data_IF_484226556591
#
_entry.id   IF_484226556591
#
_cell.length_a   1.000
_cell.length_b   1.000
_cell.length_c   1.000
_cell.angle_alpha   90.00
_cell.angle_beta   90.00
_cell.angle_gamma   90.00
#
_symmetry.space_group_name_H-M   'P 1'
#
loop_
_entity.id
_entity.type
_entity.pdbx_description
1 polymer ?
#
# COMPACT_ATOMS: atom_id res chain seq x y z
N UNK A 1 45.30 -30.37 -17.04
CA UNK A 1 44.30 -28.85 -16.88
C UNK A 1 42.68 -29.66 -16.80
N UNK A 2 41.97 -30.15 -15.41
CA UNK A 2 41.06 -30.35 -15.80
C UNK A 2 39.86 -29.05 -16.32
N UNK A 3 39.16 -29.47 -17.16
CA UNK A 3 38.01 -29.10 -17.52
C UNK A 3 36.58 -28.79 -16.46
N UNK A 4 36.84 -28.41 -15.27
CA UNK A 4 35.69 -28.08 -14.41
C UNK A 4 34.30 -27.93 -15.62
N UNK A 5 33.23 -28.90 -15.27
CA UNK A 5 32.25 -29.07 -16.14
C UNK A 5 31.03 -27.64 -15.82
N UNK A 6 30.82 -26.94 -16.94
CA UNK A 6 29.90 -25.77 -17.09
C UNK A 6 28.63 -25.89 -16.85
N UNK A 7 27.99 -26.89 -17.27
CA UNK A 7 26.59 -27.92 -17.10
C UNK A 7 25.92 -27.89 -15.52
N UNK A 8 26.67 -27.81 -14.89
CA UNK A 8 26.66 -28.27 -13.22
C UNK A 8 26.19 -26.73 -12.18
N UNK A 9 26.94 -25.44 -13.03
CA UNK A 9 26.73 -23.99 -12.78
C UNK A 9 25.37 -23.51 -13.37
N UNK A 10 24.95 -24.14 -14.24
CA UNK A 10 24.07 -23.47 -14.92
C UNK A 10 22.78 -24.11 -14.58
N UNK A 11 22.65 -25.46 -14.16
CA UNK A 11 21.77 -25.92 -13.70
C UNK A 11 21.73 -25.57 -12.15
N UNK A 12 22.43 -25.30 -11.67
CA UNK A 12 22.29 -24.47 -10.14
C UNK A 12 21.87 -23.31 -9.74
N UNK A 13 21.94 -22.49 -11.19
CA UNK A 13 21.37 -21.21 -11.25
C UNK A 13 19.83 -21.19 -11.57
N UNK A 14 19.57 -21.99 -12.54
CA UNK A 14 18.31 -22.19 -12.80
C UNK A 14 17.68 -22.85 -11.17
N UNK A 15 18.28 -23.30 -10.98
CA UNK A 15 17.46 -23.72 -9.67
C UNK A 15 17.08 -22.76 -8.41
N UNK A 16 18.08 -21.96 -8.27
CA UNK A 16 18.19 -21.31 -7.43
C UNK A 16 17.22 -20.23 -7.70
N UNK A 17 16.96 -19.79 -8.94
CA UNK A 17 15.63 -18.88 -9.54
C UNK A 17 14.90 -19.44 -9.54
N UNK A 18 14.44 -20.70 -9.94
CA UNK A 18 12.86 -21.34 -9.60
C UNK A 18 12.79 -21.10 -8.26
N UNK A 19 13.74 -21.50 -7.34
CA UNK A 19 13.24 -21.52 -5.68
C UNK A 19 13.12 -20.10 -5.30
N UNK A 20 13.82 -18.58 -5.72
CA UNK A 20 13.81 -17.73 -5.24
C UNK A 20 12.53 -17.28 -6.04
N UNK A 21 12.02 -17.49 -6.93
CA UNK A 21 11.13 -17.25 -7.58
C UNK A 21 9.67 -18.09 -6.64
N UNK A 22 9.64 -19.53 -6.48
CA UNK A 22 8.86 -19.88 -5.52
C UNK A 22 8.29 -19.30 -3.89
N UNK A 23 9.61 -19.09 -3.60
CA UNK A 23 9.99 -18.42 -2.21
C UNK A 23 8.85 -16.60 -2.11
N UNK A 24 9.17 -16.24 -3.49
CA UNK A 24 8.44 -14.76 -3.56
C UNK A 24 7.09 -15.17 -3.83
N UNK A 25 6.57 -16.15 -4.84
CA UNK A 25 5.06 -16.38 -4.88
C UNK A 25 4.31 -16.76 -3.22
N UNK A 26 5.48 -17.83 -2.70
CA UNK A 26 4.50 -18.71 -1.33
C UNK A 26 4.67 -17.09 -0.17
N UNK A 27 5.49 -16.22 -0.72
CA UNK A 27 5.50 -15.04 0.59
C UNK A 27 4.77 -13.59 0.12
N UNK A 28 4.28 -13.66 -1.20
CA UNK A 28 3.19 -12.95 -2.26
C UNK A 28 1.67 -13.35 -1.67
N UNK A 29 1.39 -14.70 -1.34
CA UNK A 29 0.26 -15.42 -1.31
C UNK A 29 0.47 -15.68 -0.17
N UNK A 30 1.30 -15.74 1.13
CA UNK A 30 1.08 -15.86 2.78
C UNK A 30 1.45 -14.14 3.20
N UNK A 31 1.59 -13.21 2.54
CA UNK A 31 1.56 -11.71 3.44
C UNK A 31 0.63 -11.86 3.52
N UNK A 32 0.66 -11.45 5.34
CA UNK A 32 -0.78 -11.60 6.16
C UNK A 32 -1.05 -9.93 6.12
N UNK A 33 -0.77 -8.98 5.04
CA UNK A 33 -0.78 -7.55 5.28
C UNK A 33 -2.17 -7.01 5.55
N UNK A 34 -1.91 -6.34 6.92
CA UNK A 34 -3.15 -5.56 7.66
C UNK A 34 -4.35 -5.49 6.53
N UNK A 35 -3.63 -4.44 5.57
CA UNK A 35 -4.72 -3.90 4.58
C UNK A 35 -5.08 -4.61 3.45
N UNK A 36 -4.52 -5.72 3.25
CA UNK A 36 -4.89 -6.62 2.41
C UNK A 36 -5.99 -7.34 3.33
N UNK A 37 -6.86 -7.90 4.46
CA UNK A 37 -7.43 -8.26 5.07
C UNK A 37 -8.25 -7.20 5.01
N UNK A 38 -8.30 -6.28 5.80
CA UNK A 38 -9.40 -5.03 5.47
C UNK A 38 -9.62 -4.55 4.16
N UNK A 39 -9.28 -4.65 3.12
CA UNK A 39 -9.34 -4.27 2.03
C UNK A 39 -8.67 -5.10 0.94
N UNK A 40 -9.86 -6.57 0.88
CA UNK A 40 -9.41 -7.57 0.16
C UNK A 40 -8.78 -6.73 -1.83
N UNK A 41 -9.85 -5.82 -2.28
CA UNK A 41 -9.68 -5.45 -3.09
C UNK A 41 -8.24 -4.70 -3.72
N UNK A 42 -7.31 -4.69 -2.92
CA UNK A 42 -5.90 -4.41 -2.96
C UNK A 42 -5.17 -5.46 -3.64
N UNK A 43 -5.67 -6.57 -3.55
CA UNK A 43 -4.86 -7.87 -4.84
C UNK A 43 -5.21 -7.41 -5.94
N UNK A 44 -5.99 -6.91 -6.85
CA UNK A 44 -6.76 -7.01 -8.17
C UNK A 44 -7.22 -5.75 -8.46
N UNK A 45 -7.67 -5.13 -7.74
CA UNK A 45 -8.55 -3.99 -7.65
C UNK A 45 -7.77 -2.70 -8.61
N UNK A 46 -8.50 -1.71 -9.29
CA UNK A 46 -7.78 -0.40 -9.52
C UNK A 46 -7.66 0.11 -8.51
N UNK A 47 -6.07 0.59 -8.02
CA UNK A 47 -6.29 1.66 -7.48
C UNK A 47 -6.22 3.04 -7.67
N UNK A 48 -7.06 3.83 -7.26
CA UNK A 48 -7.12 5.06 -7.57
C UNK A 48 -6.43 5.68 -6.90
N UNK A 49 -5.57 6.79 -6.64
CA UNK A 49 -4.96 7.97 -5.70
C UNK A 49 -6.15 9.04 -6.10
N UNK A 50 -6.64 9.25 -4.86
CA UNK A 50 -7.67 10.17 -5.15
C UNK A 50 -7.06 11.65 -5.19
N UNK A 51 -6.55 11.92 -4.06
CA UNK A 51 -5.81 12.96 -3.93
C UNK A 51 -4.86 12.63 -2.69
N UNK A 52 -3.64 13.82 -2.33
CA UNK A 52 -2.89 14.19 -1.79
C UNK A 52 -3.80 15.57 -0.87
N UNK A 53 -3.93 15.41 0.50
CA UNK A 53 -4.96 16.52 1.06
C UNK A 53 -4.20 17.15 2.59
N UNK A 54 -4.25 18.01 2.47
CA UNK A 54 -4.36 19.03 4.02
C UNK A 54 -5.71 19.54 4.45
N UNK A 55 -6.23 18.72 5.60
CA UNK A 55 -7.09 19.17 6.67
C UNK A 55 -7.20 20.16 7.42
N UNK A 56 -7.84 21.20 7.16
CA UNK A 56 -7.60 22.50 7.75
C UNK A 56 -8.77 22.12 8.66
N UNK A 57 -9.10 22.73 10.22
CA UNK A 57 -10.42 22.67 10.50
C UNK A 57 -11.39 23.57 9.74
N UNK A 58 -12.63 22.43 9.45
CA UNK A 58 -13.33 23.23 8.48
C UNK A 58 -13.05 23.10 7.40
N UNK A 59 -12.06 23.04 6.43
CA UNK A 59 -11.98 22.23 4.79
C UNK A 59 -10.91 21.51 4.76
N UNK A 60 -11.21 20.50 3.58
CA UNK A 60 -10.24 19.72 3.09
C UNK A 60 -9.83 20.29 1.76
N UNK A 61 -8.34 20.73 1.76
CA UNK A 61 -8.07 21.06 0.99
C UNK A 61 -7.22 19.93 -0.20
N UNK A 62 -7.72 19.80 -1.12
CA UNK A 62 -6.84 18.88 -2.24
C UNK A 62 -5.96 19.47 -2.93
N UNK A 63 -4.71 18.93 -3.23
CA UNK A 63 -3.47 19.63 -3.71
C UNK A 63 -3.38 19.14 -4.79
N UNK A 64 -3.20 17.89 -4.97
CA UNK A 64 -3.06 17.30 -6.62
C UNK A 64 -3.80 15.61 -6.76
N UNK A 65 -4.04 15.81 -7.80
CA UNK A 65 -4.90 14.33 -8.53
C UNK A 65 -3.22 13.83 -9.21
N UNK A 66 -2.75 12.84 -8.82
CA UNK A 66 -1.67 12.23 -9.31
C UNK A 66 -1.72 10.74 -9.27
N UNK A 67 -1.80 9.89 -10.56
CA UNK A 67 -1.82 8.49 -10.93
C UNK A 67 -0.70 7.93 -10.45
N UNK A 68 -0.78 7.56 -9.63
CA UNK A 68 0.84 6.61 -8.94
C UNK A 68 0.86 5.23 -9.64
N UNK A 69 2.15 4.49 -10.39
CA UNK A 69 2.25 3.79 -10.38
C UNK A 69 1.52 2.18 -9.60
N UNK A 70 0.31 1.44 -10.56
CA UNK A 70 -0.51 0.68 -10.08
C UNK A 70 0.51 -0.44 -9.10
N UNK A 71 1.60 -1.10 -9.91
CA UNK A 71 2.03 -2.39 -9.09
C UNK A 71 3.07 -1.76 -7.62
N UNK A 72 4.33 -0.60 -8.32
CA UNK A 72 4.34 -0.06 -7.23
C UNK A 72 3.38 0.41 -5.94
N UNK A 73 2.31 1.21 -6.20
CA UNK A 73 1.66 1.95 -4.77
C UNK A 73 1.47 0.11 -4.46
N UNK A 74 0.86 -0.52 -5.32
CA UNK A 74 0.03 -2.20 -4.80
C UNK A 74 1.34 -2.41 -3.56
N UNK A 75 2.78 -2.81 -4.34
CA UNK A 75 3.44 -3.20 -2.97
C UNK A 75 3.54 -2.91 -2.11
N UNK A 76 3.40 -1.30 -2.02
CA UNK A 76 3.52 -0.66 -0.33
C UNK A 76 2.86 -0.78 0.36
N UNK A 77 1.29 -0.76 0.04
CA UNK A 77 0.03 -0.68 0.51
C UNK A 77 -0.10 -2.55 0.94
N UNK A 78 0.34 -3.48 0.04
CA UNK A 78 0.61 -4.94 0.77
C UNK A 78 1.87 -5.55 1.31
N UNK A 79 2.35 -4.38 1.59
CA UNK A 79 3.83 -4.93 2.17
C UNK A 79 3.59 -5.28 3.71
N UNK A 80 4.14 -6.29 4.26
CA UNK A 80 4.71 -6.29 5.89
C UNK A 80 4.47 -5.52 6.99
N UNK A 81 4.15 -4.06 6.40
CA UNK A 81 3.81 -2.64 7.21
C UNK A 81 3.34 -3.15 9.00
N UNK A 82 3.80 -3.11 9.93
CA UNK A 82 3.40 -3.39 11.00
C UNK A 82 2.19 -2.45 11.53
N UNK A 83 1.11 -2.66 11.17
CA UNK A 83 -0.01 -2.06 11.75
C UNK A 83 -0.28 -2.20 12.83
N UNK A 84 -0.36 -1.54 13.52
CA UNK A 84 -1.37 -2.15 15.02
C UNK A 84 -2.50 -1.29 15.01
N UNK A 85 -3.66 -2.15 15.81
CA UNK A 85 -4.72 -1.69 15.64
C UNK A 85 -5.10 -0.62 16.51
N UNK A 86 -5.66 0.36 16.20
CA UNK A 86 -5.75 2.01 16.82
C UNK A 86 -7.70 2.15 17.46
N UNK A 87 -7.87 3.00 18.07
CA UNK A 87 -9.17 3.21 18.39
C UNK A 87 -9.61 3.92 17.31
N UNK A 88 -10.88 4.09 17.24
CA UNK A 88 -11.53 5.09 16.78
C UNK A 88 -11.26 6.58 16.58
N UNK A 89 -10.95 7.39 15.54
CA UNK A 89 -10.70 8.68 15.40
C UNK A 89 -11.35 9.32 14.89
N UNK A 90 -12.26 10.47 15.53
CA UNK A 90 -13.58 11.39 15.01
C UNK A 90 -13.44 12.30 13.79
N UNK A 91 -12.08 12.90 14.50
CA UNK A 91 -11.72 13.98 13.19
C UNK A 91 -10.80 12.95 12.30
N UNK A 92 -10.29 13.37 10.72
CA UNK A 92 -9.67 13.39 9.53
C UNK A 92 -8.46 14.00 9.99
N UNK A 93 -7.25 13.04 9.89
CA UNK A 93 -5.79 13.77 9.77
C UNK A 93 -5.98 15.33 9.20
N UNK A 94 -4.65 15.63 9.54
CA UNK A 94 -4.49 17.07 9.04
C UNK A 94 -3.65 16.91 7.51
N UNK A 95 -2.85 15.74 7.66
CA UNK A 95 -2.24 15.78 5.95
C UNK A 95 -2.17 14.75 5.97
N UNK A 96 -2.61 13.78 4.61
CA UNK A 96 -2.83 12.59 3.96
C UNK A 96 -2.67 11.94 2.83
N UNK A 97 -2.62 10.92 2.38
CA UNK A 97 -3.30 10.54 1.06
C UNK A 97 -4.97 9.88 1.20
N UNK A 98 -5.68 9.85 0.22
CA UNK A 98 -6.79 9.89 0.25
C UNK A 98 -6.79 8.63 -1.04
N UNK A 99 -6.69 7.41 -1.15
CA UNK A 99 -6.94 6.59 -2.17
C UNK A 99 -8.23 5.96 -2.08
N UNK A 100 -8.60 5.63 -3.37
CA UNK A 100 -9.93 4.65 -3.90
C UNK A 100 -9.49 3.58 -4.20
N UNK A 101 -9.97 2.13 -4.23
CA UNK A 101 -9.76 0.95 -4.64
C UNK A 101 -10.54 0.12 -5.43
N UNK A 102 -10.88 0.00 -6.06
CA UNK A 102 -12.19 -0.35 -7.22
C UNK A 102 -11.77 -2.09 -7.59
N UNK A 103 -12.66 -3.26 -6.83
CA UNK A 103 -12.64 -4.39 -7.34
C UNK A 103 -14.19 -5.05 -7.94
N UNK A 104 -14.64 -4.86 -9.31
CA UNK A 104 -16.35 -4.74 -9.49
C UNK A 104 -16.74 -3.70 -8.97
N UNK A 105 -18.00 -4.40 -8.14
CA UNK A 105 -18.87 -3.93 -7.31
C UNK A 105 -18.39 -3.22 -5.91
N UNK A 106 -17.12 -3.34 -5.36
CA UNK A 106 -16.85 -3.37 -4.60
C UNK A 106 -15.79 -1.94 -4.55
N UNK A 107 -16.02 -0.98 -3.18
CA UNK A 107 -15.06 0.07 -3.18
C UNK A 107 -14.63 0.34 -1.87
N UNK A 108 -13.50 0.49 -1.71
CA UNK A 108 -12.69 1.12 -0.44
C UNK A 108 -12.23 2.55 -1.06
N UNK A 109 -12.18 2.61 0.68
CA UNK A 109 -11.25 4.36 0.78
C UNK A 109 -10.38 3.71 1.67
N UNK A 110 -9.21 4.14 1.50
CA UNK A 110 -7.90 3.99 2.24
C UNK A 110 -7.28 5.73 2.67
N UNK A 111 -7.52 6.10 3.71
CA UNK A 111 -6.58 7.32 4.19
C UNK A 111 -5.48 6.74 4.90
N UNK A 112 -4.07 7.20 4.64
CA UNK A 112 -2.64 6.75 5.31
C UNK A 112 -2.52 8.46 5.75
N UNK A 113 -1.87 8.63 6.91
CA UNK A 113 -1.64 9.84 7.15
C UNK A 113 -0.09 9.85 7.34
N UNK A 114 -0.16 11.83 7.35
CA UNK A 114 1.79 11.48 8.20
C UNK A 114 1.79 11.81 9.57
N UNK A 115 1.36 11.45 10.43
CA UNK A 115 1.22 10.77 11.71
C UNK A 115 0.68 9.14 11.80
N UNK A 116 0.76 8.70 11.03
CA UNK A 116 1.02 7.19 10.38
C UNK A 116 -0.57 6.42 11.02
N UNK A 117 -1.19 7.47 11.08
CA UNK A 117 -2.91 6.54 10.88
C UNK A 117 -2.90 6.39 9.41
N UNK A 118 -4.12 4.90 9.58
CA UNK A 118 -4.65 4.90 8.61
C UNK A 118 -5.65 4.25 8.85
N UNK A 119 -6.88 4.17 8.03
CA UNK A 119 -7.89 4.47 7.70
C UNK A 119 -8.71 3.30 6.92
N UNK A 120 -9.46 2.54 7.08
CA UNK A 120 -10.08 1.87 6.02
C UNK A 120 -11.35 1.71 6.46
N UNK A 121 -12.45 1.58 5.19
CA UNK A 121 -13.79 1.20 4.72
C UNK A 121 -14.20 1.01 3.74
N UNK A 122 -15.10 0.20 3.45
CA UNK A 122 -15.95 -0.29 2.34
C UNK A 122 -16.84 1.45 1.79
N UNK A 123 -16.67 2.12 1.01
CA UNK A 123 -17.65 3.49 0.52
C UNK A 123 -18.78 3.29 0.83
N UNK A 124 -19.46 2.08 0.74
CA UNK A 124 -21.15 2.34 1.09
C UNK A 124 -21.25 1.98 2.69
N UNK A 125 -20.13 1.79 3.23
CA UNK A 125 -20.41 2.10 5.02
C UNK A 125 -18.98 2.99 5.42
N UNK A 126 -18.64 4.08 5.34
CA UNK A 126 -17.69 5.14 5.75
C UNK A 126 -18.11 5.34 6.84
N UNK A 127 -18.92 5.38 7.81
CA UNK A 127 -18.96 5.58 9.31
C UNK A 127 -19.08 4.85 10.38
N UNK A 128 -19.24 3.35 9.75
CA UNK A 128 -19.56 2.11 10.93
C UNK A 128 -18.92 0.99 10.57
N UNK A 129 -18.33 1.11 9.49
CA UNK A 129 -17.01 -0.17 8.78
C UNK A 129 -15.58 0.20 8.44
N UNK A 130 -15.95 1.65 9.24
CA UNK A 130 -14.46 1.93 8.92
C UNK A 130 -13.57 1.57 10.32
N UNK A 131 -12.21 1.11 10.07
CA UNK A 131 -11.48 -0.13 10.45
C UNK A 131 -9.96 1.18 10.64
N UNK A 132 -9.92 1.30 11.64
CA UNK A 132 -8.56 2.34 12.42
C UNK A 132 -7.26 1.23 12.74
N UNK A 133 -6.12 1.94 12.14
CA UNK A 133 -5.01 1.18 12.37
C UNK A 133 -3.93 2.75 12.88
N UNK A 134 -2.69 1.88 13.06
CA UNK A 134 -1.77 3.11 12.96
C UNK A 134 -0.28 2.04 12.76
N UNK A 135 0.52 2.85 12.01
CA UNK A 135 2.16 2.69 11.87
C UNK A 135 2.78 3.56 12.14
N UNK A 136 3.15 2.77 13.53
CA UNK A 136 4.17 3.58 14.57
C UNK A 136 5.49 3.62 13.61
N UNK A 137 5.90 3.55 12.93
CA UNK A 137 7.11 3.70 12.11
C UNK A 137 7.39 4.79 11.12
N UNK A 138 5.80 5.48 10.96
CA UNK A 138 5.03 6.13 9.81
C UNK A 138 5.87 6.10 8.11
N UNK A 139 6.35 4.49 8.05
CA UNK A 139 7.01 4.01 6.98
C UNK A 139 6.10 4.35 5.44
N UNK A 140 4.88 3.97 6.03
CA UNK A 140 4.19 3.47 4.89
C UNK A 140 3.30 4.78 4.11
N UNK A 141 3.56 5.62 5.16
CA UNK A 141 3.22 7.31 4.38
C UNK A 141 4.68 7.80 3.77
N UNK A 142 5.66 7.36 4.15
CA UNK A 142 7.06 7.96 3.43
C UNK A 142 7.13 7.39 2.45
N UNK A 143 6.94 6.05 2.31
CA UNK A 143 7.28 5.65 1.01
C UNK A 143 6.38 5.71 0.03
N UNK A 144 5.09 6.13 0.30
CA UNK A 144 4.07 6.45 -0.31
C UNK A 144 4.54 7.85 -1.33
N UNK A 145 4.73 8.77 0.23
CA UNK A 145 5.45 10.36 -0.46
C UNK A 145 6.69 10.28 -1.18
N UNK A 146 7.50 9.61 -0.85
CA UNK A 146 8.62 9.19 -1.90
C UNK A 146 7.84 8.65 -3.61
N UNK A 147 7.35 7.86 -3.40
CA UNK A 147 6.54 7.39 -4.65
C UNK A 147 5.72 8.98 -5.57
N UNK A 148 5.14 9.55 -4.67
CA UNK A 148 4.64 10.16 -5.07
C UNK A 148 4.91 11.87 -5.32
N UNK A 149 6.37 12.02 -4.93
CA UNK A 149 7.22 13.20 -5.31
C UNK A 149 8.02 12.51 -6.60
N UNK A 150 8.65 11.52 -7.29
CA UNK A 150 9.13 10.75 -8.21
C UNK A 150 7.89 11.07 -9.55
N UNK A 151 6.92 10.81 -9.39
CA UNK A 151 5.81 11.16 -9.98
C UNK A 151 5.56 12.96 -10.53
N UNK A 152 6.13 13.35 -10.31
CA UNK A 152 5.70 14.83 -10.07
C UNK A 152 5.30 15.54 -9.04
N UNK A 153 4.71 14.76 -8.26
CA UNK A 153 4.43 15.46 -6.61
C UNK A 153 5.26 16.78 -6.20
N UNK A 154 3.99 17.65 -5.81
CA UNK A 154 4.80 18.59 -5.63
C UNK A 154 5.38 18.47 -3.70
N UNK A 155 6.77 19.01 -3.20
CA UNK A 155 6.65 19.20 -2.12
C UNK A 155 5.78 19.99 -0.73
N UNK A 156 5.94 19.74 -0.07
CA UNK A 156 5.06 20.39 0.79
C UNK A 156 5.55 20.65 1.87
#
# INVERSE_FOLDING_TARGET
MEKKPKKKYVIFGVAVVMIAAVIFVVWSVTSNSTLKKECPALEKGKIVTVHFFESVPGVVIYTDKIELPQEELRSLLISDVNLKRAEKVKSMPNLGFELHVYENEETYEIIISIDGKVMVAPFDNMQDGRTYWKDPEGKLFDEIYNLYLENGGEKI
#
